data_IF_541774157138
#
_entry.id   IF_541774157138
#
_cell.length_a   1.000
_cell.length_b   1.000
_cell.length_c   1.000
_cell.angle_alpha   90.00
_cell.angle_beta   90.00
_cell.angle_gamma   90.00
#
_symmetry.space_group_name_H-M   'P 1'
#
loop_
_entity.id
_entity.type
_entity.pdbx_description
1 polymer ?
#
# COMPACT_ATOMS: atom_id res chain seq x y z
N UNK A 1 21.72 -7.67 -4.96
CA UNK A 1 22.10 -7.85 -3.63
C UNK A 1 20.24 -7.52 -3.78
N UNK A 2 20.28 -8.33 -2.73
CA UNK A 2 18.84 -8.23 -1.75
C UNK A 2 18.84 -7.96 -0.28
N UNK A 3 18.40 -6.68 -0.07
CA UNK A 3 18.35 -5.86 1.42
C UNK A 3 16.88 -6.11 1.80
N UNK A 4 16.85 -7.09 3.07
CA UNK A 4 16.17 -7.29 3.94
C UNK A 4 15.83 -6.01 4.84
N UNK A 5 14.43 -5.16 4.68
CA UNK A 5 14.35 -4.15 5.80
C UNK A 5 13.34 -4.94 7.10
N UNK A 6 13.79 -4.72 8.06
CA UNK A 6 12.89 -4.82 9.19
C UNK A 6 12.24 -3.49 9.53
N UNK A 7 11.54 -3.20 8.94
CA UNK A 7 10.89 -1.53 8.76
C UNK A 7 9.55 -1.94 9.57
N UNK A 8 9.43 -0.92 10.68
CA UNK A 8 8.22 -1.65 11.73
C UNK A 8 6.96 -0.85 11.64
N UNK A 9 7.13 0.12 10.66
CA UNK A 9 5.90 1.25 10.63
C UNK A 9 5.21 1.81 11.54
N UNK A 10 4.38 2.62 11.62
CA UNK A 10 3.97 3.04 12.95
C UNK A 10 3.61 2.06 13.98
N UNK A 11 3.59 0.37 14.35
CA UNK A 11 3.53 -0.17 15.35
C UNK A 11 4.64 -0.26 16.35
N UNK A 12 5.60 0.26 16.06
CA UNK A 12 7.05 0.15 17.13
C UNK A 12 7.21 1.32 17.33
N UNK A 13 7.27 1.79 18.82
CA UNK A 13 7.32 3.28 18.96
C UNK A 13 8.78 3.61 19.60
N UNK A 14 9.62 2.14 19.52
CA UNK A 14 11.04 2.57 19.91
C UNK A 14 11.58 1.99 18.71
N UNK A 15 11.27 1.79 17.32
CA UNK A 15 11.53 1.46 15.96
C UNK A 15 10.96 1.93 15.02
N UNK A 16 10.59 3.18 15.08
CA UNK A 16 9.44 3.87 13.84
C UNK A 16 10.47 3.81 12.61
N UNK A 17 9.51 3.36 12.14
CA UNK A 17 9.75 2.87 10.34
C UNK A 17 8.72 3.44 9.39
N UNK A 18 8.62 5.07 9.40
CA UNK A 18 7.41 5.82 8.46
C UNK A 18 8.21 6.10 7.43
N UNK A 19 9.83 6.23 7.12
CA UNK A 19 10.31 7.46 6.64
C UNK A 19 10.95 6.15 5.39
N UNK A 20 11.11 5.08 5.22
CA UNK A 20 11.91 4.35 4.40
C UNK A 20 11.44 4.47 2.96
N UNK A 21 9.75 4.31 2.79
CA UNK A 21 9.36 4.87 1.50
C UNK A 21 9.61 5.86 0.80
N UNK A 22 9.58 7.02 1.48
CA UNK A 22 9.98 8.00 0.70
C UNK A 22 11.68 7.69 0.19
N UNK A 23 12.62 7.75 1.65
CA UNK A 23 13.83 7.65 0.92
C UNK A 23 14.61 6.70 0.04
N UNK A 24 13.70 5.29 0.21
CA UNK A 24 14.23 4.59 -0.66
C UNK A 24 13.50 4.52 -2.04
N UNK A 25 12.52 4.53 -2.04
CA UNK A 25 11.62 4.62 -3.50
C UNK A 25 12.00 5.78 -4.70
N UNK A 26 13.37 6.51 -4.15
CA UNK A 26 13.75 7.14 -5.06
C UNK A 26 15.06 6.85 -5.54
N UNK A 27 16.00 5.95 -5.10
CA UNK A 27 16.92 5.17 -5.47
C UNK A 27 16.83 4.71 -6.72
N UNK A 28 17.50 4.92 -7.68
CA UNK A 28 17.23 4.52 -9.21
C UNK A 28 17.76 2.86 -9.13
N UNK A 29 16.74 2.28 -10.46
CA UNK A 29 16.32 0.78 -10.48
C UNK A 29 16.37 -0.10 -9.33
N UNK A 30 16.08 0.57 -7.82
CA UNK A 30 16.15 -0.59 -6.70
C UNK A 30 14.70 -0.91 -7.00
N UNK A 31 14.29 -2.11 -6.94
CA UNK A 31 12.75 -2.98 -6.77
C UNK A 31 12.68 -2.95 -5.15
N UNK A 32 11.46 -2.22 -4.98
CA UNK A 32 11.20 -2.25 -3.54
C UNK A 32 9.77 -2.77 -3.06
N UNK A 33 9.82 -3.64 -2.62
CA UNK A 33 8.88 -4.96 -2.47
C UNK A 33 7.96 -4.58 -1.12
N UNK A 34 6.63 -4.89 -1.03
CA UNK A 34 5.72 -4.44 -0.07
C UNK A 34 5.03 -5.33 0.35
N UNK A 35 5.34 -7.14 0.99
CA UNK A 35 4.14 -8.34 1.13
C UNK A 35 3.09 -8.04 1.97
N UNK A 36 2.23 -8.83 1.73
CA UNK A 36 0.90 -8.40 2.47
C UNK A 36 0.59 -9.56 3.56
N UNK A 37 1.25 -10.62 3.35
CA UNK A 37 0.97 -12.12 3.98
C UNK A 37 2.60 -12.51 4.19
N UNK A 38 2.73 -14.13 4.60
CA UNK A 38 4.41 -14.48 5.00
C UNK A 38 3.76 -15.52 3.33
N UNK A 39 3.16 -16.10 2.80
CA UNK A 39 3.23 -16.48 1.47
C UNK A 39 3.63 -15.44 0.23
N UNK A 40 3.65 -14.56 0.50
CA UNK A 40 4.04 -13.74 -0.64
C UNK A 40 5.51 -13.03 0.20
N UNK A 41 5.56 -12.77 0.90
CA UNK A 41 7.14 -12.64 1.37
C UNK A 41 8.37 -13.72 1.20
N UNK A 42 7.66 -14.77 0.98
CA UNK A 42 8.45 -15.83 0.95
C UNK A 42 8.72 -16.18 -0.97
N UNK A 43 7.59 -15.62 -1.06
CA UNK A 43 8.01 -16.38 -2.83
C UNK A 43 8.61 -14.89 -3.48
N UNK A 44 8.51 -13.35 -2.37
CA UNK A 44 9.43 -12.36 -3.29
C UNK A 44 10.62 -12.57 -2.47
N UNK A 45 11.20 -13.15 -1.48
CA UNK A 45 12.80 -13.30 -1.06
C UNK A 45 13.11 -14.15 -1.86
N UNK A 46 12.39 -15.53 -2.45
CA UNK A 46 12.85 -16.64 -3.26
C UNK A 46 13.65 -15.94 -4.75
N UNK A 47 12.50 -15.46 -4.93
CA UNK A 47 12.38 -14.53 -6.63
C UNK A 47 13.46 -13.25 -6.30
N UNK A 48 14.12 -12.99 -5.43
CA UNK A 48 14.71 -12.01 -5.30
C UNK A 48 16.58 -12.67 -5.02
N UNK A 49 17.00 -13.63 -4.73
CA UNK A 49 17.41 -14.34 -4.39
C UNK A 49 18.14 -15.00 -5.85
N UNK A 50 17.15 -15.31 -6.87
CA UNK A 50 17.10 -16.08 -7.85
C UNK A 50 17.68 -15.13 -8.69
N UNK A 51 17.23 -14.07 -8.87
CA UNK A 51 17.23 -13.07 -10.30
C UNK A 51 18.60 -12.22 -9.93
N UNK A 52 19.78 -11.79 -10.52
CA UNK A 52 20.75 -10.62 -10.95
C UNK A 52 20.46 -9.47 -11.90
N UNK A 53 19.37 -9.43 -12.00
CA UNK A 53 19.05 -7.93 -12.56
C UNK A 53 19.04 -6.44 -12.20
N UNK A 54 18.41 -6.34 -11.01
CA UNK A 54 17.92 -5.33 -10.22
C UNK A 54 18.43 -5.65 -8.46
N UNK A 55 18.94 -4.92 -7.58
CA UNK A 55 18.83 -4.63 -6.60
C UNK A 55 17.25 -4.59 -5.68
N UNK A 56 17.05 -5.35 -4.63
CA UNK A 56 15.80 -5.59 -4.32
C UNK A 56 15.65 -5.21 -3.03
N UNK A 57 15.27 -4.69 -2.35
CA UNK A 57 14.74 -4.43 -1.50
C UNK A 57 13.33 -4.93 -0.37
N UNK A 58 13.43 -5.75 0.31
CA UNK A 58 11.52 -6.09 0.81
C UNK A 58 11.68 -5.67 2.54
N UNK A 59 10.23 -4.95 1.98
CA UNK A 59 9.51 -4.09 3.59
C UNK A 59 9.05 -5.48 4.46
N UNK A 60 9.38 -5.87 5.35
CA UNK A 60 9.03 -6.98 6.02
C UNK A 60 7.52 -6.25 6.51
N UNK A 61 6.71 -7.17 7.10
CA UNK A 61 5.34 -7.02 7.26
C UNK A 61 5.74 -6.78 8.66
N UNK A 62 5.14 -5.94 9.78
CA UNK A 62 5.12 -6.25 10.94
C UNK A 62 4.19 -6.98 11.62
N UNK A 63 4.52 -7.44 12.62
CA UNK A 63 3.70 -8.85 13.63
C UNK A 63 3.72 -10.02 13.27
N UNK A 64 2.98 -11.00 13.38
CA UNK A 64 2.55 -12.49 13.56
C UNK A 64 2.33 -12.55 11.56
N UNK A 65 3.10 -12.93 10.44
CA UNK A 65 2.65 -13.10 9.15
C UNK A 65 1.84 -14.20 8.99
N UNK A 66 0.64 -14.15 8.70
CA UNK A 66 -0.45 -15.26 8.26
C UNK A 66 -0.20 -15.73 6.85
N UNK A 67 -0.40 -16.86 6.84
CA UNK A 67 -0.49 -17.48 5.66
C UNK A 67 -1.12 -16.56 4.60
N UNK A 68 -0.96 -17.10 3.34
CA UNK A 68 -2.01 -16.60 2.48
C UNK A 68 -3.49 -17.23 2.56
N UNK A 69 -4.32 -16.54 2.14
CA UNK A 69 -5.71 -17.80 1.79
C UNK A 69 -5.98 -18.30 0.13
N UNK A 70 -5.07 -17.85 -0.35
CA UNK A 70 -5.25 -18.04 -1.92
C UNK A 70 -3.63 -18.15 -2.44
N UNK A 71 -3.33 -18.53 -3.38
CA UNK A 71 -2.15 -19.31 -4.23
C UNK A 71 -1.41 -17.77 -4.32
N UNK A 72 0.03 -17.61 -3.99
CA UNK A 72 0.57 -16.18 -4.07
C UNK A 72 1.48 -16.14 -5.69
N UNK A 73 1.97 -14.91 -6.47
CA UNK A 73 2.64 -14.73 -7.37
C UNK A 73 3.58 -15.28 -6.94
N UNK A 74 4.65 -15.94 -8.04
CA UNK A 74 6.09 -16.09 -7.53
C UNK A 74 7.19 -15.74 -8.76
N UNK A 75 6.88 -15.13 -9.41
CA UNK A 75 7.46 -14.02 -10.56
C UNK A 75 7.18 -12.83 -10.51
N UNK A 76 8.44 -12.24 -10.07
CA UNK A 76 8.09 -10.59 -10.02
C UNK A 76 8.62 -10.24 -10.62
N UNK A 77 9.78 -10.69 -12.01
CA UNK A 77 10.29 -9.88 -13.16
C UNK A 77 9.36 -9.11 -14.20
N UNK A 78 7.95 -9.23 -13.91
CA UNK A 78 6.99 -8.22 -14.16
C UNK A 78 6.89 -7.24 -13.21
N UNK A 79 8.35 -5.98 -13.35
CA UNK A 79 8.08 -4.54 -12.12
C UNK A 79 6.93 -3.65 -12.29
N UNK A 80 6.49 -3.49 -11.25
CA UNK A 80 5.28 -2.52 -10.98
C UNK A 80 3.53 -3.26 -11.46
N UNK A 81 3.80 -4.81 -11.71
CA UNK A 81 1.92 -5.30 -11.85
C UNK A 81 1.64 -5.56 -10.35
N UNK A 82 0.34 -4.30 -10.33
CA UNK A 82 -0.30 -4.63 -9.16
C UNK A 82 -1.29 -5.74 -9.05
N UNK A 83 -1.30 -6.38 -8.14
CA UNK A 83 -2.44 -7.31 -8.00
C UNK A 83 -4.02 -7.12 -7.60
N UNK A 84 -4.78 -7.20 -8.38
CA UNK A 84 -6.41 -7.00 -7.77
C UNK A 84 -6.77 -7.94 -7.10
N UNK A 85 -7.19 -7.81 -6.42
CA UNK A 85 -8.05 -8.63 -5.27
C UNK A 85 -9.14 -9.47 -5.58
N UNK A 86 -10.15 -8.30 -6.00
CA UNK A 86 -11.43 -7.70 -6.11
C UNK A 86 -11.97 -6.80 -6.96
N UNK A 87 -12.71 -7.02 -8.00
CA UNK A 87 -13.08 -5.78 -8.95
C UNK A 87 -14.17 -5.51 -8.46
N UNK A 88 -14.34 -4.11 -8.72
CA UNK A 88 -15.85 -3.41 -8.00
C UNK A 88 -15.93 -2.09 -9.30
N UNK A 89 -16.47 -1.09 -8.76
CA UNK A 89 -16.74 0.06 -9.77
C UNK A 89 -16.02 1.05 -8.69
N UNK A 90 -16.88 2.46 -9.31
CA UNK A 90 -16.71 3.60 -8.30
C UNK A 90 -15.57 4.02 -7.79
N UNK A 91 -15.08 3.10 -6.73
CA UNK A 91 -13.89 3.41 -5.65
C UNK A 91 -12.88 2.29 -5.65
N UNK A 92 -11.57 2.26 -6.02
CA UNK A 92 -10.44 1.68 -5.41
C UNK A 92 -10.01 1.67 -4.74
N UNK A 93 -9.39 0.48 -3.91
CA UNK A 93 -9.08 1.25 -2.27
C UNK A 93 -7.21 0.18 -2.95
N UNK A 94 -6.10 1.02 -2.85
CA UNK A 94 -4.78 0.37 -2.97
C UNK A 94 -4.23 0.29 -1.43
N UNK A 95 -4.37 -0.96 -0.87
CA UNK A 95 -3.18 -0.91 0.46
C UNK A 95 -2.04 -1.88 0.36
N UNK A 96 -1.06 -0.65 0.84
CA UNK A 96 0.61 -1.22 0.61
C UNK A 96 0.69 -2.13 1.38
N UNK A 97 1.20 -3.25 1.88
CA UNK A 97 2.18 -4.07 2.46
C UNK A 97 0.81 -4.36 3.83
N UNK A 98 1.69 -3.97 5.00
CA UNK A 98 0.83 -4.04 5.99
C UNK A 98 -0.85 -3.68 6.03
N UNK A 99 -0.88 -2.48 5.09
CA UNK A 99 -1.39 -1.83 5.19
C UNK A 99 -3.08 -2.50 4.44
N UNK A 100 -2.64 -3.50 3.48
CA UNK A 100 -3.77 -4.22 2.65
C UNK A 100 -5.06 -5.02 3.81
N UNK A 101 -4.60 -5.54 4.79
CA UNK A 101 -5.94 -5.78 5.62
C UNK A 101 -7.01 -4.64 6.15
N UNK A 102 -6.15 -3.28 5.93
CA UNK A 102 -7.28 -2.31 6.45
C UNK A 102 -8.08 -1.83 4.98
N UNK A 103 -7.50 -2.05 4.11
CA UNK A 103 -7.96 -2.07 2.38
C UNK A 103 -9.12 -2.82 2.33
N UNK A 104 -9.46 -4.21 2.70
CA UNK A 104 -9.89 -5.18 2.84
C UNK A 104 -10.93 -4.66 3.60
N UNK A 105 -10.69 -4.56 4.86
CA UNK A 105 -11.59 -3.93 6.13
C UNK A 105 -12.38 -2.87 5.15
N UNK A 106 -11.92 -1.66 4.81
CA UNK A 106 -12.65 -0.71 4.45
C UNK A 106 -13.72 -0.40 3.25
N UNK A 107 -13.11 -1.54 2.41
CA UNK A 107 -13.84 -2.04 1.15
C UNK A 107 -15.15 -2.61 1.83
N UNK A 108 -15.19 -3.53 2.41
CA UNK A 108 -15.59 -4.13 3.15
C UNK A 108 -17.04 -3.19 4.17
N UNK A 109 -16.27 -2.26 4.72
CA UNK A 109 -17.46 -1.43 5.19
C UNK A 109 -17.59 -0.42 4.37
N UNK A 110 -17.45 -0.21 2.83
CA UNK A 110 -17.76 0.69 1.92
C UNK A 110 -19.02 -0.31 1.66
N UNK A 111 -19.17 -1.67 0.87
CA UNK A 111 -20.23 -2.35 0.68
C UNK A 111 -21.21 -2.23 1.75
N UNK A 112 -20.94 -2.73 2.89
CA UNK A 112 -21.98 -2.73 4.03
C UNK A 112 -22.79 -1.43 4.05
N UNK A 113 -21.70 -0.22 4.00
CA UNK A 113 -22.71 1.11 4.98
C UNK A 113 -23.07 2.19 3.66
N UNK A 114 -22.24 2.07 2.43
CA UNK A 114 -22.79 2.97 1.60
C UNK A 114 -23.22 1.98 -0.29
N UNK A 115 -22.96 0.85 0.26
CA UNK A 115 -23.37 -0.19 -0.68
C UNK A 115 -22.39 0.27 -2.22
N UNK A 116 -21.05 0.43 -1.94
CA UNK A 116 -20.32 0.59 -2.82
C UNK A 116 -19.64 -0.46 -3.02
N UNK A 117 -19.13 -1.33 -4.12
CA UNK A 117 -18.65 -2.79 -4.17
C UNK A 117 -17.25 -1.91 -4.59
N UNK A 118 -16.37 -1.63 -4.08
CA UNK A 118 -14.70 -0.93 -4.00
C UNK A 118 -13.81 -2.02 -4.83
N UNK A 119 -13.21 -1.96 -5.53
CA UNK A 119 -12.24 -2.85 -6.19
C UNK A 119 -10.84 -2.59 -5.29
N UNK A 120 -10.56 -3.72 -4.69
CA UNK A 120 -9.13 -3.88 -3.81
C UNK A 120 -7.67 -4.12 -4.49
N UNK A 121 -7.01 -3.69 -4.12
CA UNK A 121 -6.12 -3.73 -5.07
C UNK A 121 -4.99 -3.89 -4.04
N UNK A 122 -3.53 -4.88 -4.46
CA UNK A 122 -2.55 -4.77 -3.63
C UNK A 122 -1.31 -4.95 -4.40
N UNK A 123 -0.73 -3.31 -4.27
CA UNK A 123 0.91 -2.87 -5.03
C UNK A 123 1.76 -3.66 -5.47
N UNK A 124 2.09 -4.60 -4.26
CA UNK A 124 3.03 -5.26 -4.10
C UNK A 124 4.73 -4.47 -4.22
N UNK A 125 4.58 -3.68 -5.28
CA UNK A 125 5.60 -2.59 -5.48
C UNK A 125 5.37 -0.97 -5.11
N UNK A 126 6.52 -0.55 -4.48
CA UNK A 126 6.59 0.66 -3.72
C UNK A 126 7.16 1.50 -4.63
N UNK A 127 8.33 1.09 -5.86
CA UNK A 127 9.23 2.60 -6.04
C UNK A 127 8.71 2.65 -7.74
N UNK A 128 7.98 1.74 -8.65
CA UNK A 128 6.56 1.87 -9.69
C UNK A 128 5.02 2.03 -9.81
N UNK A 129 4.89 2.49 -11.16
CA UNK A 129 3.30 2.70 -10.62
C UNK A 129 2.77 1.55 -11.95
N UNK A 130 2.44 0.44 -11.83
CA UNK A 130 0.75 -0.08 -12.75
C UNK A 130 0.33 0.81 -13.46
N UNK A 131 0.93 1.68 -14.18
CA UNK A 131 0.31 2.72 -15.20
C UNK A 131 -0.76 1.73 -16.18
N UNK A 132 -0.46 0.73 -16.46
CA UNK A 132 -1.87 0.20 -17.68
C UNK A 132 -3.13 0.20 -16.44
N UNK A 133 -2.64 -0.82 -15.49
CA UNK A 133 -4.44 -0.53 -14.40
C UNK A 133 -4.40 0.80 -14.00
N UNK A 134 -3.93 1.44 -13.56
CA UNK A 134 -4.34 2.65 -13.52
C UNK A 134 -5.19 3.58 -14.12
N UNK A 135 -4.76 3.07 -15.74
CA UNK A 135 -5.62 3.92 -16.38
C UNK A 135 -7.03 3.13 -16.83
N UNK A 136 -6.64 2.07 -16.76
CA UNK A 136 -8.20 0.71 -17.05
C UNK A 136 -9.30 1.62 -15.66
N UNK A 137 -8.77 1.12 -14.66
CA UNK A 137 -9.22 2.40 -13.12
C UNK A 137 -9.97 3.20 -13.22
N UNK A 138 -9.41 4.73 -13.88
CA UNK A 138 -9.70 5.83 -14.37
C UNK A 138 -10.86 5.58 -15.40
N UNK A 139 -11.33 4.57 -15.96
CA UNK A 139 -12.67 4.71 -17.11
C UNK A 139 -13.81 3.84 -16.51
N UNK A 140 -13.72 3.69 -14.76
CA UNK A 140 -15.20 3.22 -14.23
C UNK A 140 -15.25 3.67 -13.01
N UNK A 141 -14.12 4.34 -12.15
CA UNK A 141 -13.45 4.56 -10.67
C UNK A 141 -13.68 6.33 -10.86
N UNK A 142 -14.52 7.24 -10.08
CA UNK A 142 -14.43 7.95 -9.40
C UNK A 142 -13.48 8.35 -8.58
N UNK A 143 -13.09 8.03 -7.52
CA UNK A 143 -12.47 7.84 -5.90
C UNK A 143 -11.25 6.74 -6.27
N UNK A 144 -9.72 7.14 -6.11
CA UNK A 144 -8.39 6.32 -6.08
C UNK A 144 -7.85 6.71 -4.31
N UNK A 145 -8.06 5.38 -3.50
CA UNK A 145 -7.75 5.35 -2.20
C UNK A 145 -6.36 4.94 -1.62
N UNK A 146 -5.40 5.45 -1.61
CA UNK A 146 -3.93 4.73 -1.25
C UNK A 146 -3.51 4.90 0.69
N UNK A 147 -3.23 3.82 0.80
CA UNK A 147 -3.25 3.13 2.18
C UNK A 147 -1.77 2.94 2.52
N UNK A 148 -1.04 3.13 3.33
CA UNK A 148 0.32 3.21 3.05
C UNK A 148 0.80 3.54 4.83
N UNK A 149 1.66 2.45 5.22
CA UNK A 149 2.14 2.65 6.80
C UNK A 149 3.71 3.26 6.42
N UNK A 150 3.22 4.27 6.57
CA UNK A 150 4.45 5.31 5.70
C UNK A 150 4.25 6.74 6.24
N UNK A 151 5.08 7.61 5.86
CA UNK A 151 4.82 9.00 5.82
C UNK A 151 4.50 9.58 4.71
N UNK A 152 3.07 10.39 4.67
CA UNK A 152 2.86 10.91 3.04
C UNK A 152 3.36 11.40 2.68
N UNK A 153 3.91 12.51 2.99
CA UNK A 153 5.21 13.50 2.07
C UNK A 153 6.10 12.67 1.16
N UNK A 154 6.15 12.95 0.09
CA UNK A 154 6.96 11.39 -0.53
C UNK A 154 7.03 10.18 -0.89
N UNK A 155 5.29 9.81 -0.16
CA UNK A 155 5.28 8.40 0.04
C UNK A 155 4.71 8.09 -1.18
N UNK A 156 4.21 6.57 -1.16
CA UNK A 156 3.94 5.67 -2.22
C UNK A 156 2.36 6.45 -2.46
N UNK A 157 0.99 6.82 -2.08
CA UNK A 157 0.33 7.98 -1.84
C UNK A 157 0.16 9.02 -3.07
N UNK A 158 1.51 10.09 -3.17
CA UNK A 158 1.89 11.04 -3.81
C UNK A 158 2.24 10.81 -5.22
N UNK A 159 2.59 9.45 -5.30
CA UNK A 159 2.90 9.23 -7.15
C UNK A 159 1.70 8.71 -7.64
N UNK A 160 0.73 8.34 -6.75
CA UNK A 160 -0.72 8.33 -7.37
C UNK A 160 -1.34 9.31 -7.72
N UNK A 161 -1.26 10.17 -6.61
CA UNK A 161 -1.99 11.45 -7.03
C UNK A 161 -1.17 11.98 -8.29
N UNK A 162 0.16 12.38 -8.30
CA UNK A 162 0.80 12.45 -9.49
C UNK A 162 0.15 12.18 -10.59
N UNK A 163 0.01 10.55 -10.59
CA UNK A 163 -0.53 10.07 -12.03
C UNK A 163 -1.70 10.56 -12.80
N UNK A 164 -2.78 10.59 -11.37
CA UNK A 164 -3.85 11.13 -12.02
C UNK A 164 -3.82 12.73 -12.01
N UNK A 165 -3.01 13.61 -11.63
CA UNK A 165 -3.18 14.85 -11.50
C UNK A 165 -3.75 15.94 -12.32
N UNK A 166 -4.14 15.16 -13.78
CA UNK A 166 -4.42 15.59 -14.91
C UNK A 166 -6.03 15.22 -15.23
N UNK A 167 -6.53 14.31 -14.29
CA UNK A 167 -7.59 13.38 -14.39
C UNK A 167 -9.08 14.08 -13.41
N UNK A 168 -9.90 13.37 -14.20
CA UNK A 168 -11.10 13.52 -13.20
C UNK A 168 -11.57 12.86 -11.66
N UNK A 169 -10.22 12.25 -11.56
CA UNK A 169 -10.02 11.10 -10.79
C UNK A 169 -9.58 11.50 -9.19
N UNK A 170 -10.75 11.74 -8.29
CA UNK A 170 -10.35 11.90 -7.22
C UNK A 170 -8.99 11.21 -6.19
N UNK A 171 -8.21 11.41 -5.71
CA UNK A 171 -7.43 10.52 -5.05
C UNK A 171 -7.16 11.08 -3.60
N UNK A 172 -7.55 10.02 -2.55
CA UNK A 172 -7.47 10.33 -1.13
C UNK A 172 -6.40 9.22 -0.61
N UNK A 173 -4.74 10.15 -0.19
CA UNK A 173 -3.62 9.27 0.41
C UNK A 173 -4.13 9.30 1.90
N UNK A 174 -3.95 7.76 2.48
CA UNK A 174 -3.90 7.81 4.23
C UNK A 174 -2.79 7.47 4.48
N UNK A 175 -1.76 7.86 5.24
CA UNK A 175 -0.56 7.62 5.77
C UNK A 175 -0.27 8.61 7.17
N UNK A 176 0.85 8.18 7.45
CA UNK A 176 1.05 9.34 8.82
C UNK A 176 1.75 10.76 8.43
N UNK A 177 1.37 11.56 9.06
CA UNK A 177 1.80 13.06 8.66
C UNK A 177 3.09 12.74 9.34
N UNK A 178 4.11 13.56 8.24
CA UNK A 178 5.60 13.90 8.46
C UNK A 178 5.74 14.75 10.02
N UNK A 179 6.42 14.08 10.66
CA UNK A 179 6.87 14.36 11.72
C UNK A 179 7.62 13.50 12.61
N UNK A 180 7.79 13.71 13.75
CA UNK A 180 9.30 12.60 14.74
C UNK A 180 7.99 12.26 15.56
N UNK A 181 7.63 11.46 15.57
CA UNK A 181 6.91 10.96 16.79
C UNK A 181 7.78 10.25 17.84
N UNK A 182 7.62 10.60 19.43
CA UNK A 182 8.21 9.66 20.21
C UNK A 182 7.21 9.66 21.37
N UNK A 183 7.53 7.80 21.88
CA UNK A 183 6.49 7.54 22.86
C UNK A 183 4.89 7.52 22.47
N UNK A 184 4.09 7.55 21.50
CA UNK A 184 3.17 7.66 20.98
C UNK A 184 2.35 6.53 20.82
N UNK A 185 1.19 6.58 21.23
CA UNK A 185 0.06 5.58 20.94
C UNK A 185 -0.13 5.28 19.70
N UNK A 186 0.09 3.91 18.71
CA UNK A 186 0.14 3.75 17.84
C UNK A 186 -1.91 3.58 17.34
N UNK A 187 -2.84 3.65 18.13
CA UNK A 187 -4.33 3.96 17.94
C UNK A 187 -4.45 5.11 18.15
N UNK A 188 -3.75 5.99 18.58
CA UNK A 188 -4.08 6.97 18.59
C UNK A 188 -3.62 8.18 17.77
N UNK A 189 -1.99 8.04 17.38
CA UNK A 189 -1.36 8.46 15.01
C UNK A 189 -2.79 7.85 14.65
N UNK A 190 -2.82 6.31 14.61
CA UNK A 190 -4.07 5.91 13.48
C UNK A 190 -5.10 6.49 13.32
N UNK A 191 -6.10 7.14 13.99
CA UNK A 191 -7.41 8.04 14.56
C UNK A 191 -6.86 9.44 13.76
N UNK A 192 -5.77 9.78 14.82
CA UNK A 192 -5.27 11.21 14.38
C UNK A 192 -5.21 11.41 12.80
N UNK A 193 -4.76 10.46 11.78
CA UNK A 193 -4.28 10.35 10.52
C UNK A 193 -5.62 9.41 9.74
N UNK A 194 -6.79 9.57 10.74
CA UNK A 194 -7.93 8.97 9.68
C UNK A 194 -7.42 7.21 9.30
N UNK A 195 -6.64 6.61 9.81
CA UNK A 195 -6.18 5.13 9.80
C UNK A 195 -7.12 4.02 10.31
N UNK A 196 -8.17 4.33 10.14
CA UNK A 196 -9.28 3.33 10.44
C UNK A 196 -10.31 3.06 9.01
N UNK A 197 -10.87 1.95 9.30
CA UNK A 197 -12.33 1.72 8.30
C UNK A 197 -13.19 2.97 7.95
N UNK A 198 -13.84 3.20 9.73
CA UNK A 198 -15.09 4.02 9.87
C UNK A 198 -14.62 5.53 9.65
N UNK A 199 -13.10 5.79 9.53
CA UNK A 199 -12.82 7.17 9.14
C UNK A 199 -12.61 7.60 7.74
N UNK A 200 -12.10 6.38 7.19
CA UNK A 200 -12.03 6.38 5.66
C UNK A 200 -13.38 6.41 4.59
N UNK A 201 -14.08 5.38 5.39
CA UNK A 201 -15.50 5.51 4.57
C UNK A 201 -16.34 6.90 5.08
N UNK A 202 -16.14 7.46 6.40
CA UNK A 202 -16.76 8.76 6.42
C UNK A 202 -16.21 9.85 5.54
N UNK A 203 -15.12 9.71 5.43
CA UNK A 203 -14.43 10.55 4.34
C UNK A 203 -14.73 10.47 3.13
N UNK A 204 -15.13 9.39 2.25
CA UNK A 204 -15.28 9.10 1.29
C UNK A 204 -17.22 9.42 0.96
N UNK A 205 -17.70 9.43 1.90
CA UNK A 205 -19.09 9.45 2.49
C UNK A 205 -19.84 11.15 2.02
N UNK A 206 -18.03 12.01 2.42
CA UNK A 206 -18.65 13.59 2.07
C UNK A 206 -17.92 14.38 1.12
N UNK A 207 -17.75 13.47 0.07
CA UNK A 207 -17.37 13.49 -1.15
C UNK A 207 -18.17 14.13 -2.18
#
# INVERSE_FOLDING_TARGET
ATLIASIYGMNDVTHLGIYDIPMMSNIPNLVYLAPTNRDEYLAMLDWSIEQNEYPVAIRMPVGPLTPSAQPVEKDFSRLNTYHVTHRGTRVAVLGLGSFFALAEQTAALLKKEAAIDATVINPRFITGLDEKLLRELAADHDVVITLEDGQLEGGFGEKIARFYGASDVRVLNYGVKKAFLDRYDPEEVARENHLTPELIVSDIKNL
#
